data_IF_461499291360
#
_entry.id   IF_461499291360
#
_cell.length_a   1.000
_cell.length_b   1.000
_cell.length_c   1.000
_cell.angle_alpha   90.00
_cell.angle_beta   90.00
_cell.angle_gamma   90.00
#
_symmetry.space_group_name_H-M   'P 1'
#
loop_
_entity.id
_entity.type
_entity.pdbx_description
1 polymer ?
#
# COMPACT_ATOMS: atom_id res chain seq x y z
N UNK A 1 8.54 0.00 -12.51
CA UNK A 1 9.22 -1.54 -12.95
C UNK A 1 8.58 -2.26 -12.25
N UNK A 2 7.85 -3.82 -13.04
CA UNK A 2 7.44 -4.03 -12.60
C UNK A 2 7.96 -5.61 -12.12
N UNK A 3 8.30 -5.37 -10.97
CA UNK A 3 8.70 -6.98 -10.18
C UNK A 3 7.41 -7.48 -9.57
N UNK A 4 7.04 -8.06 -10.52
CA UNK A 4 5.96 -9.38 -10.56
C UNK A 4 6.24 -10.59 -9.28
N UNK A 5 6.43 -9.97 -8.22
CA UNK A 5 6.47 -10.84 -6.66
C UNK A 5 6.06 -11.86 -7.06
N UNK A 6 6.93 -13.11 -6.52
CA UNK A 6 6.21 -14.37 -6.86
C UNK A 6 5.48 -14.61 -5.32
N UNK A 7 4.59 -16.10 -6.08
CA UNK A 7 4.09 -16.39 -5.35
C UNK A 7 4.70 -17.03 -4.23
N UNK A 8 5.95 -17.39 -3.78
CA UNK A 8 6.94 -17.38 -2.68
C UNK A 8 6.59 -16.34 -1.98
N UNK A 9 7.30 -15.22 -2.80
CA UNK A 9 7.54 -13.96 -1.79
C UNK A 9 5.90 -13.75 -0.90
N UNK A 10 5.35 -13.70 -1.91
CA UNK A 10 3.53 -13.16 -0.90
C UNK A 10 3.33 -14.21 -0.06
N UNK A 11 3.66 -15.02 -0.38
CA UNK A 11 3.49 -16.30 0.89
C UNK A 11 3.79 -16.18 1.93
N UNK A 12 5.64 -15.76 1.91
CA UNK A 12 6.50 -15.50 2.90
C UNK A 12 5.88 -14.61 3.41
N UNK A 13 5.85 -13.00 2.93
CA UNK A 13 5.29 -11.68 3.36
C UNK A 13 4.12 -12.12 4.03
N UNK A 14 3.27 -12.56 3.69
CA UNK A 14 1.97 -13.19 4.50
C UNK A 14 2.32 -13.94 5.59
N UNK A 15 3.17 -14.63 5.81
CA UNK A 15 3.61 -15.56 6.93
C UNK A 15 4.21 -14.56 8.04
N UNK A 16 4.87 -13.90 7.62
CA UNK A 16 5.47 -12.86 8.01
C UNK A 16 4.88 -11.57 9.15
N UNK A 17 3.62 -12.21 9.58
CA UNK A 17 2.91 -11.07 10.57
C UNK A 17 3.74 -9.83 10.86
N UNK A 18 4.91 -9.94 11.62
CA UNK A 18 5.98 -9.09 11.92
C UNK A 18 6.04 -7.88 11.66
N UNK A 19 6.67 -8.46 9.77
CA UNK A 19 6.79 -7.45 9.04
C UNK A 19 5.89 -6.74 8.35
N UNK A 20 4.40 -7.41 8.07
CA UNK A 20 3.15 -6.80 7.67
C UNK A 20 2.64 -5.40 8.72
N UNK A 21 2.58 -5.73 9.64
CA UNK A 21 2.00 -4.86 10.62
C UNK A 21 2.99 -3.72 10.94
N UNK A 22 4.43 -4.03 10.80
CA UNK A 22 5.43 -2.58 10.92
C UNK A 22 5.23 -1.78 9.43
N UNK A 23 5.28 -2.48 8.23
CA UNK A 23 4.52 -1.68 7.26
C UNK A 23 3.55 -0.95 7.49
N UNK A 24 2.51 -1.47 7.21
CA UNK A 24 1.21 -1.13 8.05
C UNK A 24 1.15 -0.16 8.98
N UNK A 25 1.80 0.04 9.89
CA UNK A 25 1.69 0.60 11.06
C UNK A 25 2.72 2.24 10.70
N UNK A 26 3.57 2.04 9.91
CA UNK A 26 4.27 3.22 9.28
C UNK A 26 3.59 4.04 8.30
N UNK A 27 2.67 3.40 7.32
CA UNK A 27 1.78 3.58 6.34
C UNK A 27 0.33 4.74 7.66
N UNK A 28 0.71 4.15 8.59
CA UNK A 28 -0.67 5.02 9.36
C UNK A 28 0.05 6.03 9.93
N UNK A 29 0.91 6.57 10.21
CA UNK A 29 1.71 7.61 10.53
C UNK A 29 1.87 8.80 9.31
N UNK A 30 2.03 7.93 8.02
CA UNK A 30 1.66 8.91 6.67
C UNK A 30 0.56 9.33 6.52
N UNK A 31 -0.84 8.72 6.35
CA UNK A 31 -1.70 8.91 6.24
C UNK A 31 -2.68 9.86 6.97
N UNK A 32 -1.93 10.15 8.58
CA UNK A 32 -2.53 11.32 9.35
C UNK A 32 -1.76 12.47 8.87
N UNK A 33 -0.70 12.18 8.49
CA UNK A 33 0.13 13.70 7.79
C UNK A 33 -0.17 14.24 6.80
N UNK A 34 -1.10 13.65 6.26
CA UNK A 34 -1.30 13.70 4.51
C UNK A 34 -2.70 14.49 4.85
N UNK A 35 -3.64 14.45 5.72
CA UNK A 35 -5.06 14.60 6.07
C UNK A 35 -4.76 16.18 6.44
N UNK A 36 -3.59 16.89 6.41
CA UNK A 36 -3.78 17.71 6.17
C UNK A 36 -3.54 19.24 4.99
N UNK A 37 -4.75 19.86 4.82
CA UNK A 37 -4.94 20.86 3.79
C UNK A 37 -4.43 21.28 2.19
N UNK A 38 -3.62 20.40 2.31
CA UNK A 38 -3.40 19.97 0.48
C UNK A 38 -3.26 18.66 0.00
N UNK A 39 -3.25 17.45 0.79
CA UNK A 39 -2.73 15.96 0.85
C UNK A 39 -3.82 15.15 -0.59
N UNK A 40 -4.39 15.82 -0.78
CA UNK A 40 -4.81 14.85 -1.96
C UNK A 40 -4.48 15.47 -3.26
N UNK A 41 -3.81 16.79 -3.42
CA UNK A 41 -3.45 17.08 -4.65
C UNK A 41 -1.43 17.40 -4.42
N UNK A 42 -1.31 17.30 -3.43
CA UNK A 42 0.14 17.25 -2.79
C UNK A 42 1.10 16.37 -4.18
N UNK A 43 2.18 16.63 -4.46
CA UNK A 43 3.24 15.89 -5.30
C UNK A 43 3.73 14.34 -3.99
N UNK A 44 3.54 13.33 -4.49
CA UNK A 44 4.58 12.16 -3.75
C UNK A 44 5.63 12.53 -3.32
N UNK A 45 5.96 12.79 -2.34
CA UNK A 45 7.25 12.49 -1.60
C UNK A 45 7.97 11.61 -1.73
N UNK A 46 9.11 11.12 -1.76
CA UNK A 46 10.06 9.84 -2.34
C UNK A 46 10.17 8.45 -1.42
N UNK A 47 9.79 9.08 0.03
CA UNK A 47 9.37 8.60 1.12
C UNK A 47 8.07 7.91 1.37
N UNK A 48 6.75 8.77 0.55
CA UNK A 48 5.47 8.21 0.30
C UNK A 48 5.16 7.30 -0.52
N UNK A 49 6.34 7.18 -1.95
CA UNK A 49 6.36 6.45 -3.04
C UNK A 49 6.35 5.10 -2.43
N UNK A 50 7.54 4.73 -1.29
CA UNK A 50 8.27 3.57 -0.48
C UNK A 50 7.01 3.04 -0.21
N UNK A 51 7.09 3.53 0.48
CA UNK A 51 5.58 3.48 1.80
C UNK A 51 3.97 2.82 0.64
N UNK A 52 3.47 3.30 -0.19
CA UNK A 52 2.47 3.34 -0.54
C UNK A 52 2.88 1.63 -1.90
N UNK A 53 4.18 1.45 -2.23
CA UNK A 53 4.34 0.21 -2.59
C UNK A 53 4.86 -0.84 -1.64
N UNK A 54 5.04 -0.58 -0.17
CA UNK A 54 5.34 -1.41 0.25
C UNK A 54 4.07 -1.44 0.98
N UNK A 55 3.25 -0.91 0.80
CA UNK A 55 1.84 -1.43 1.45
C UNK A 55 1.13 -1.93 0.74
N UNK A 56 1.25 -1.86 -0.32
CA UNK A 56 0.90 -2.65 -1.75
C UNK A 56 1.08 -4.02 -2.19
N UNK A 57 2.22 -4.28 -1.35
CA UNK A 57 3.46 -5.50 -1.82
C UNK A 57 2.22 -6.40 -0.62
N UNK A 58 1.96 -5.57 1.10
CA UNK A 58 0.99 -6.08 1.74
C UNK A 58 0.02 -6.76 1.38
N UNK A 59 -1.02 -5.58 0.72
CA UNK A 59 -2.18 -5.96 -0.05
C UNK A 59 -2.12 -6.87 -1.36
N UNK A 60 -1.37 -7.13 -1.50
CA UNK A 60 -0.93 -8.47 -2.94
C UNK A 60 -0.62 -9.78 -2.01
N UNK A 61 -0.39 -9.60 -1.22
CA UNK A 61 0.34 -10.80 -0.20
C UNK A 61 -0.78 -11.64 0.20
N UNK A 62 -2.16 -10.79 0.83
CA UNK A 62 -3.36 -11.08 0.60
C UNK A 62 -4.48 -10.57 -0.17
N UNK A 63 -4.35 -10.53 -1.28
CA UNK A 63 -5.07 -10.83 -2.10
C UNK A 63 -5.51 -12.21 -2.48
N UNK A 64 -6.27 -12.58 -2.44
CA UNK A 64 -6.82 -14.15 -3.03
C UNK A 64 -8.29 -13.94 -3.73
N UNK A 65 -8.19 -14.62 -4.84
CA UNK A 65 -9.50 -14.77 -5.75
C UNK A 65 -10.68 -15.34 -4.79
N UNK A 66 -10.32 -15.88 -3.97
CA UNK A 66 -11.63 -16.87 -3.45
C UNK A 66 -11.88 -15.88 -1.90
N UNK A 67 -11.09 -14.76 -1.55
CA UNK A 67 -11.02 -13.87 -0.74
C UNK A 67 -10.73 -14.15 0.75
N UNK A 68 -9.70 -15.75 0.98
CA UNK A 68 -9.56 -16.41 2.30
C UNK A 68 -8.87 -15.48 3.11
N UNK A 69 -8.16 -14.60 2.82
CA UNK A 69 -6.86 -13.72 3.11
C UNK A 69 -7.59 -12.61 3.89
N UNK A 70 -8.95 -11.96 3.49
CA UNK A 70 -9.29 -10.75 3.80
C UNK A 70 -9.24 -10.46 5.10
N UNK A 71 -10.14 -11.30 5.86
CA UNK A 71 -10.53 -11.01 7.35
C UNK A 71 -8.74 -11.00 7.94
N UNK A 72 -7.82 -11.63 7.50
CA UNK A 72 -6.26 -11.59 7.94
C UNK A 72 -5.58 -10.53 7.80
N UNK A 73 -5.90 -9.87 6.68
CA UNK A 73 -5.50 -8.42 6.38
C UNK A 73 -6.06 -6.91 7.49
N UNK A 74 -7.34 -7.55 7.38
CA UNK A 74 -8.34 -6.76 8.02
C UNK A 74 -7.79 -6.45 9.57
N UNK A 75 -7.45 -8.04 10.17
CA UNK A 75 -7.34 -7.88 11.46
C UNK A 75 -5.73 -7.24 11.82
N UNK A 76 -4.66 -7.67 10.69
CA UNK A 76 -3.21 -6.62 10.73
C UNK A 76 -3.48 -5.33 10.27
N UNK A 77 -4.24 -4.89 9.87
CA UNK A 77 -4.34 -3.43 9.64
C UNK A 77 -5.08 -2.60 11.13
N UNK A 78 -6.11 -3.64 11.50
CA UNK A 78 -6.36 -3.17 13.04
C UNK A 78 -5.22 -3.16 13.79
N UNK A 79 -4.39 -4.23 13.97
CA UNK A 79 -3.02 -4.10 14.77
C UNK A 79 -2.65 -3.34 14.50
N UNK A 80 -2.58 -2.61 13.27
CA UNK A 80 -1.02 -1.35 12.73
C UNK A 80 -2.16 -0.24 13.26
N UNK A 81 -3.26 -0.35 13.47
CA UNK A 81 -4.19 0.92 14.28
C UNK A 81 -4.73 1.82 12.70
N UNK A 82 -4.47 1.13 11.67
CA UNK A 82 -5.22 1.46 10.76
C UNK A 82 -7.22 1.78 10.73
N UNK A 83 -7.18 2.00 10.26
CA UNK A 83 -8.80 2.89 10.00
C UNK A 83 -8.98 2.57 8.39
N UNK A 84 -10.72 1.53 8.44
CA UNK A 84 -10.73 1.42 7.16
C UNK A 84 -10.90 3.23 5.99
N UNK A 85 -11.22 4.02 6.80
CA UNK A 85 -10.77 5.14 5.89
C UNK A 85 -9.09 5.48 5.63
N UNK A 86 -7.93 5.18 6.41
CA UNK A 86 -6.92 4.98 6.22
C UNK A 86 -6.28 4.24 5.16
N UNK A 87 -7.11 2.70 5.16
CA UNK A 87 -6.80 2.18 4.56
C UNK A 87 -7.12 2.41 2.69
N UNK A 88 -8.50 2.43 2.68
CA UNK A 88 -8.66 3.53 1.68
C UNK A 88 -8.40 4.41 0.65
N UNK A 89 -7.98 5.53 1.43
CA UNK A 89 -7.24 6.67 1.40
C UNK A 89 -5.95 5.78 0.57
N UNK A 90 -4.88 5.32 1.28
CA UNK A 90 -3.98 4.35 0.95
C UNK A 90 -3.70 3.69 -0.36
N UNK A 91 -5.15 3.23 -0.38
CA UNK A 91 -5.57 2.59 -1.77
C UNK A 91 -5.41 3.71 -3.29
N UNK A 92 -6.07 4.72 -2.66
CA UNK A 92 -6.44 5.53 -3.54
C UNK A 92 -5.59 6.27 -3.98
N UNK A 93 -4.59 6.49 -3.29
CA UNK A 93 -3.10 7.48 -3.61
C UNK A 93 -2.21 6.46 -4.53
N UNK A 94 -2.13 4.74 -3.92
CA UNK A 94 -1.46 4.09 -4.82
C UNK A 94 -1.90 4.06 -5.50
N UNK A 95 -3.35 3.93 -6.40
CA UNK A 95 -3.69 4.07 -7.44
C UNK A 95 -3.25 5.37 -8.54
N UNK A 96 -3.24 6.36 -7.98
CA UNK A 96 -2.68 7.94 -8.28
C UNK A 96 -1.27 7.81 -8.81
N UNK A 97 -0.16 7.29 -7.88
CA UNK A 97 0.91 7.12 -8.02
C UNK A 97 1.20 6.00 -9.59
N UNK A 98 0.40 4.51 -9.58
CA UNK A 98 0.41 4.20 -10.76
C UNK A 98 -0.05 5.10 -12.14
N UNK A 99 -0.69 5.63 -11.88
CA UNK A 99 -1.17 6.84 -12.93
C UNK A 99 -0.47 7.64 -13.33
N UNK A 100 0.03 8.46 -12.47
CA UNK A 100 1.39 8.82 -12.94
C UNK A 100 2.79 8.57 -13.54
N UNK A 101 3.21 7.32 -12.64
CA UNK A 101 4.07 6.06 -13.76
C UNK A 101 4.14 5.61 -14.44
N UNK A 102 2.61 5.16 -14.75
CA UNK A 102 2.38 5.20 -16.60
C UNK A 102 2.33 5.90 -17.22
N UNK A 103 1.77 7.42 -17.02
CA UNK A 103 1.65 8.69 -18.02
C UNK A 103 3.09 8.98 -18.51
N UNK A 104 4.36 9.24 -17.61
CA UNK A 104 5.62 9.53 -17.93
C UNK A 104 6.12 8.57 -19.35
N UNK A 105 5.47 7.49 -19.53
CA UNK A 105 5.73 6.62 -20.59
C UNK A 105 5.53 7.17 -21.69
N UNK A 106 4.48 7.93 -22.39
CA UNK A 106 3.77 8.34 -23.20
C UNK A 106 4.68 10.22 -23.90
N UNK A 107 5.86 10.28 -22.90
CA UNK A 107 6.23 11.51 -24.00
C UNK A 107 7.84 11.60 -23.95
N UNK A 108 8.32 10.03 -24.57
CA UNK A 108 9.28 9.59 -25.11
C UNK A 108 9.49 8.81 -26.62
N UNK A 109 8.96 10.59 -27.49
CA UNK A 109 9.44 10.63 -29.12
C UNK A 109 10.96 10.88 -29.43
#
# INVERSE_FOLDING_TARGET
MSDQYSQEQLAALRANETRCVRVLAACRRFAVNVSGAAGNYATFAQNEEVLLESFHEVELAHASPDGRYEQLFAERCQRAGLTTADVSMLQTRWQRLQQLLDGDEEDSE
#
